data_IF_380108534769
#
_entry.id   IF_380108534769
#
_cell.length_a   1.000
_cell.length_b   1.000
_cell.length_c   1.000
_cell.angle_alpha   90.00
_cell.angle_beta   90.00
_cell.angle_gamma   90.00
#
_symmetry.space_group_name_H-M   'P 1'
#
loop_
_entity.id
_entity.type
_entity.pdbx_description
1 polymer ?
#
# COMPACT_ATOMS: atom_id res chain seq x y z
N UNK A 1 -21.72 -12.87 27.43
CA UNK A 1 -20.26 -12.61 27.46
C UNK A 1 -20.09 -12.50 25.67
N UNK A 2 -20.05 -10.82 24.97
CA UNK A 2 -19.68 -10.48 24.10
C UNK A 2 -17.89 -10.62 23.91
N UNK A 3 -17.29 -11.61 23.85
CA UNK A 3 -15.79 -11.48 23.10
C UNK A 3 -15.20 -10.51 22.78
N UNK A 4 -14.94 -9.53 22.62
CA UNK A 4 -14.20 -8.87 21.14
C UNK A 4 -13.92 -9.45 20.29
N UNK A 5 -14.27 -8.86 19.00
CA UNK A 5 -13.58 -9.82 17.98
C UNK A 5 -12.31 -9.30 18.10
N UNK A 6 -11.93 -10.55 17.31
CA UNK A 6 -10.36 -10.88 17.60
C UNK A 6 -10.23 -10.07 15.78
N UNK A 7 -9.21 -8.88 15.84
CA UNK A 7 -9.11 -8.50 14.61
C UNK A 7 -8.02 -9.16 14.25
N UNK A 8 -7.12 -10.16 14.38
CA UNK A 8 -6.12 -10.46 13.93
C UNK A 8 -6.18 -11.93 13.19
N UNK A 9 -7.68 -12.62 13.35
CA UNK A 9 -8.20 -13.30 12.05
C UNK A 9 -8.66 -13.21 10.98
N UNK A 10 -8.38 -13.72 9.79
CA UNK A 10 -8.37 -12.90 8.77
C UNK A 10 -10.23 -13.40 8.24
N UNK A 11 -10.81 -12.82 7.57
CA UNK A 11 -12.22 -13.16 7.42
C UNK A 11 -12.44 -14.56 6.65
N UNK A 12 -13.35 -15.31 6.94
CA UNK A 12 -13.97 -16.48 6.05
C UNK A 12 -14.61 -15.98 4.63
N UNK A 13 -14.36 -16.98 4.16
CA UNK A 13 -15.27 -17.00 2.76
C UNK A 13 -16.84 -16.41 3.14
N UNK A 14 -17.42 -17.03 3.86
CA UNK A 14 -18.85 -16.78 4.35
C UNK A 14 -19.27 -15.49 5.14
N UNK A 15 -17.80 -15.20 5.80
CA UNK A 15 -17.53 -13.15 5.78
C UNK A 15 -17.64 -12.88 4.71
N UNK A 16 -17.00 -12.86 4.24
CA UNK A 16 -16.20 -12.05 3.13
C UNK A 16 -18.11 -12.20 2.37
N UNK A 17 -18.15 -13.04 1.78
CA UNK A 17 -19.58 -12.81 0.79
C UNK A 17 -20.31 -12.03 1.79
N UNK A 18 -20.69 -12.02 3.04
CA UNK A 18 -22.01 -11.11 3.97
C UNK A 18 -21.59 -9.67 3.94
N UNK A 19 -20.07 -9.64 3.97
CA UNK A 19 -19.77 -8.21 3.80
C UNK A 19 -20.08 -7.54 2.62
N UNK A 20 -19.59 -8.11 1.19
CA UNK A 20 -19.63 -8.26 0.35
C UNK A 20 -21.35 -7.77 -0.35
N UNK A 21 -22.61 -8.32 -0.46
CA UNK A 21 -23.60 -8.16 0.27
C UNK A 21 -24.37 -6.77 0.71
N UNK A 22 -23.04 -6.55 2.25
CA UNK A 22 -23.75 -5.57 2.70
C UNK A 22 -23.29 -4.34 1.97
N UNK A 23 -21.98 -4.49 2.39
CA UNK A 23 -21.54 -3.19 1.36
C UNK A 23 -22.11 -2.46 -0.20
N UNK A 24 -22.00 -3.26 -1.10
CA UNK A 24 -23.27 -3.36 -2.12
C UNK A 24 -24.33 -2.85 -2.12
N UNK A 25 -25.16 -2.52 -0.88
CA UNK A 25 -26.52 -2.42 -0.62
C UNK A 25 -26.30 -1.05 0.20
N UNK A 26 -25.17 -0.96 0.73
CA UNK A 26 -25.07 0.70 1.33
C UNK A 26 -23.76 1.46 0.84
N UNK A 27 -22.70 1.25 -0.03
CA UNK A 27 -21.74 2.12 -0.71
C UNK A 27 -22.02 1.90 -1.82
N UNK A 28 -21.86 3.06 -2.82
CA UNK A 28 -21.77 3.18 -4.22
C UNK A 28 -20.17 2.15 -4.67
N UNK A 29 -19.38 2.38 -4.08
CA UNK A 29 -17.99 1.67 -3.85
C UNK A 29 -18.00 -0.15 -3.99
N UNK A 30 -19.20 -0.32 -3.17
CA UNK A 30 -19.20 -1.93 -3.19
C UNK A 30 -18.35 -2.58 -2.56
N UNK A 31 -18.07 -3.84 -1.88
CA UNK A 31 -16.58 -4.42 -1.58
C UNK A 31 -15.64 -4.39 -2.55
N UNK A 32 -15.02 -3.96 -4.08
CA UNK A 32 -14.57 -4.04 -4.62
C UNK A 32 -13.77 -2.60 -4.67
N UNK A 33 -14.08 -1.37 -4.52
CA UNK A 33 -14.37 -0.33 -4.43
C UNK A 33 -13.54 -0.28 -2.54
N UNK A 34 -13.94 -0.82 -1.93
CA UNK A 34 -13.51 -0.72 -0.48
C UNK A 34 -11.78 -1.54 -0.96
N UNK A 35 -11.89 -3.00 -1.44
CA UNK A 35 -10.86 -3.48 -1.40
C UNK A 35 -9.78 -2.76 -2.33
N UNK A 36 -9.85 -1.88 -3.37
CA UNK A 36 -9.28 -1.00 -3.78
C UNK A 36 -8.70 0.02 -2.63
N UNK A 37 -9.43 0.85 -1.87
CA UNK A 37 -8.60 1.78 -0.92
C UNK A 37 -7.68 1.09 -0.09
N UNK A 38 -7.96 -0.40 0.47
CA UNK A 38 -7.41 -1.09 1.25
C UNK A 38 -6.27 -1.80 0.40
N UNK A 39 -5.95 -2.09 -0.51
CA UNK A 39 -4.44 -2.11 -1.53
C UNK A 39 -3.85 -1.13 -1.29
N UNK A 40 -4.23 0.50 -1.64
CA UNK A 40 -3.95 1.59 -1.90
C UNK A 40 -3.19 1.75 -0.34
N UNK A 41 -4.16 1.69 0.44
CA UNK A 41 -3.60 1.58 2.13
C UNK A 41 -2.21 0.81 2.07
N UNK A 42 -2.03 -0.13 2.04
CA UNK A 42 -1.30 -1.31 2.01
C UNK A 42 0.35 -1.10 1.54
N UNK A 43 -0.12 0.04 0.77
CA UNK A 43 1.47 0.23 -0.20
C UNK A 43 1.92 1.23 -0.25
N UNK A 44 0.83 2.26 0.83
CA UNK A 44 0.84 3.37 0.67
C UNK A 44 2.48 4.10 1.40
N UNK A 45 3.23 5.24 0.96
CA UNK A 45 4.52 5.63 1.38
C UNK A 45 4.56 5.96 2.74
N UNK A 46 3.78 6.33 2.95
CA UNK A 46 3.19 7.06 4.55
C UNK A 46 2.16 6.22 5.24
N UNK A 47 2.12 5.87 6.35
CA UNK A 47 1.40 5.20 7.39
C UNK A 47 -0.45 5.95 6.60
N UNK A 48 -1.38 5.67 6.52
CA UNK A 48 -2.48 6.21 6.76
C UNK A 48 -3.10 5.18 7.79
N UNK A 49 -4.07 6.40 8.65
CA UNK A 49 -4.83 6.18 10.08
C UNK A 49 -5.91 5.19 9.84
N UNK A 50 -6.74 4.33 10.07
CA UNK A 50 -8.01 3.73 9.94
C UNK A 50 -8.88 4.69 9.88
N UNK A 51 -9.07 5.89 10.59
CA UNK A 51 -9.97 7.28 10.74
C UNK A 51 -9.56 7.81 8.98
N UNK A 52 -8.36 7.62 8.67
CA UNK A 52 -8.30 8.32 7.10
C UNK A 52 -8.96 7.93 5.56
N UNK A 53 -8.24 6.31 5.83
CA UNK A 53 -9.07 5.59 4.73
C UNK A 53 -10.69 5.09 4.96
N UNK A 54 -11.24 5.18 6.94
CA UNK A 54 -12.84 4.77 6.63
C UNK A 54 -13.58 6.03 5.95
N UNK A 55 -13.22 7.40 6.05
CA UNK A 55 -14.17 8.44 5.61
C UNK A 55 -14.16 8.39 4.03
N UNK A 56 -13.15 7.44 3.66
CA UNK A 56 -13.80 7.21 2.14
C UNK A 56 -14.61 6.22 1.96
N UNK A 57 -15.30 5.84 2.62
CA UNK A 57 -16.19 4.34 2.55
C UNK A 57 -17.45 5.41 2.80
N UNK A 58 -17.70 6.19 1.79
CA UNK A 58 -19.37 7.04 1.71
C UNK A 58 -20.43 5.94 1.64
N UNK A 59 -21.49 6.06 2.70
CA UNK A 59 -22.63 5.43 3.02
C UNK A 59 -24.01 5.93 2.53
N UNK A 60 -24.70 5.29 1.79
CA UNK A 60 -26.01 6.07 1.24
C UNK A 60 -26.73 6.20 2.22
N UNK A 61 -27.41 7.09 2.71
CA UNK A 61 -28.80 7.51 2.90
C UNK A 61 -28.83 7.01 4.76
N UNK A 62 -28.04 6.20 5.00
CA UNK A 62 -28.59 5.88 6.62
C UNK A 62 -27.60 6.45 7.67
N UNK A 63 -27.51 7.25 8.44
CA UNK A 63 -26.99 7.20 9.88
C UNK A 63 -27.31 5.90 10.58
N UNK A 64 -25.98 5.09 10.21
CA UNK A 64 -25.81 3.81 10.70
C UNK A 64 -26.23 3.78 11.92
N UNK A 65 -27.05 3.03 12.83
CA UNK A 65 -27.18 2.62 14.03
C UNK A 65 -25.57 2.35 14.59
N UNK A 66 -25.16 2.87 16.37
CA UNK A 66 -24.21 2.66 16.87
C UNK A 66 -24.00 0.62 16.58
N UNK A 67 -25.14 0.28 16.26
CA UNK A 67 -24.95 -1.33 16.23
C UNK A 67 -24.46 -1.60 15.03
N UNK A 68 -24.89 -1.17 14.20
CA UNK A 68 -24.49 -1.38 12.48
C UNK A 68 -22.92 -1.14 12.29
N UNK A 69 -22.76 -0.12 13.06
CA UNK A 69 -20.94 0.20 13.36
C UNK A 69 -20.24 -0.50 13.54
N UNK A 70 -20.83 -1.57 15.13
CA UNK A 70 -20.28 -1.97 15.51
C UNK A 70 -19.95 -3.60 15.28
N UNK A 71 -20.98 -4.38 14.04
CA UNK A 71 -20.81 -5.27 13.39
C UNK A 71 -19.62 -5.01 12.13
N UNK A 72 -19.89 -3.59 11.51
CA UNK A 72 -19.40 -3.26 10.02
C UNK A 72 -17.96 -3.20 10.37
N UNK A 73 -17.54 -2.18 11.64
CA UNK A 73 -16.09 -1.49 11.66
C UNK A 73 -15.25 -2.80 12.00
N UNK A 74 -15.48 -4.13 13.06
CA UNK A 74 -14.25 -5.07 12.91
C UNK A 74 -14.28 -5.62 11.47
N UNK A 75 -14.84 -5.80 10.98
CA UNK A 75 -14.70 -6.73 9.74
C UNK A 75 -14.29 -5.70 8.85
N UNK A 76 -14.25 -4.21 8.49
CA UNK A 76 -13.49 -4.24 7.76
C UNK A 76 -11.91 -3.45 8.09
N UNK A 77 -11.64 -3.50 9.07
CA UNK A 77 -10.42 -4.04 10.16
C UNK A 77 -9.69 -4.76 9.87
N UNK A 78 -10.74 -6.34 10.52
CA UNK A 78 -10.18 -7.57 9.86
C UNK A 78 -9.57 -8.07 8.23
N UNK A 79 -10.53 -7.32 7.51
CA UNK A 79 -9.84 -7.22 5.85
C UNK A 79 -9.23 -6.45 5.38
N UNK A 80 -8.81 -5.24 6.42
CA UNK A 80 -7.56 -4.56 6.10
C UNK A 80 -6.39 -5.20 6.49
N UNK A 81 -6.30 -5.75 7.61
CA UNK A 81 -5.35 -6.49 7.92
C UNK A 81 -4.94 -7.96 7.55
N UNK A 82 -5.94 -8.29 6.73
CA UNK A 82 -5.89 -9.23 5.74
C UNK A 82 -5.22 -8.80 4.32
N UNK A 83 -5.64 -8.02 3.87
CA UNK A 83 -5.53 -7.23 2.82
C UNK A 83 -3.60 -6.95 2.83
N UNK A 84 -3.17 -6.39 4.22
CA UNK A 84 -1.86 -5.85 4.49
C UNK A 84 -1.19 -7.54 4.48
N UNK A 85 -1.50 -8.46 5.23
CA UNK A 85 -0.97 -9.75 5.36
C UNK A 85 -0.97 -10.21 4.02
N UNK A 86 -1.77 -9.98 2.87
CA UNK A 86 -1.21 -10.58 1.37
C UNK A 86 -0.72 -10.15 0.96
N UNK A 87 -0.38 -8.77 0.98
CA UNK A 87 0.65 -8.02 0.30
C UNK A 87 1.76 -8.27 0.43
N UNK A 88 1.98 -8.63 2.04
CA UNK A 88 3.27 -8.62 2.27
C UNK A 88 3.86 -9.82 2.31
N UNK A 89 3.02 -10.96 1.29
CA UNK A 89 3.66 -12.39 0.94
C UNK A 89 3.60 -11.98 -0.83
N UNK A 90 3.29 -11.18 -1.21
CA UNK A 90 3.49 -11.35 -3.10
C UNK A 90 2.00 -11.76 -3.02
N UNK A 91 1.18 -11.31 -2.65
CA UNK A 91 -0.54 -11.68 -3.10
C UNK A 91 -1.28 -10.54 -2.93
N UNK A 92 -2.62 -10.27 -4.12
CA UNK A 92 -3.30 -9.61 -3.44
C UNK A 92 -5.04 -9.63 -3.86
N UNK A 93 -6.25 -9.19 -3.45
CA UNK A 93 -7.17 -10.13 -3.54
C UNK A 93 -8.14 -8.94 -4.65
N UNK A 94 -7.89 -8.78 -5.67
CA UNK A 94 -8.55 -8.18 -6.91
C UNK A 94 -9.54 -8.68 -7.57
N UNK A 95 -10.45 -7.86 -7.82
CA UNK A 95 -11.61 -8.93 -9.30
C UNK A 95 -11.26 -9.96 -9.92
N UNK A 96 -12.12 -9.93 -10.74
CA UNK A 96 -11.75 -11.02 -11.73
C UNK A 96 -11.61 -9.51 -13.05
N UNK A 97 -10.84 -10.31 -13.81
CA UNK A 97 -10.11 -9.53 -14.60
C UNK A 97 -11.33 -9.18 -16.08
N UNK A 98 -11.87 -9.93 -16.39
CA UNK A 98 -13.37 -9.84 -17.06
C UNK A 98 -14.18 -8.82 -16.38
N UNK A 99 -14.67 -8.54 -14.87
CA UNK A 99 -15.64 -7.88 -14.84
C UNK A 99 -15.33 -6.42 -14.47
N UNK A 100 -15.32 -5.49 -15.79
CA UNK A 100 -14.75 -4.07 -15.82
C UNK A 100 -15.38 -3.41 -15.12
N UNK A 101 -16.78 -3.60 -14.55
CA UNK A 101 -17.30 -2.76 -13.79
C UNK A 101 -16.59 -2.52 -12.17
N UNK A 102 -16.36 -4.25 -11.61
CA UNK A 102 -16.02 -4.34 -10.01
C UNK A 102 -14.28 -3.48 -10.03
N UNK A 103 -13.65 -4.14 -11.32
CA UNK A 103 -12.54 -3.10 -11.37
C UNK A 103 -12.85 -1.62 -11.75
N UNK A 104 -13.44 -1.21 -12.20
CA UNK A 104 -13.58 0.07 -12.08
C UNK A 104 -14.07 0.42 -10.84
N UNK A 105 -15.04 0.18 -10.21
CA UNK A 105 -14.85 0.35 -8.48
C UNK A 105 -13.51 -0.06 -7.88
N UNK A 106 -12.90 -0.83 -7.92
CA UNK A 106 -11.43 -1.18 -7.28
C UNK A 106 -10.94 -0.09 -7.58
N UNK A 107 -10.59 0.61 -9.08
CA UNK A 107 -9.56 1.45 -9.28
C UNK A 107 -10.08 2.74 -8.57
N UNK A 108 -11.41 3.05 -8.57
CA UNK A 108 -12.23 4.09 -7.79
C UNK A 108 -11.52 4.44 -6.35
N UNK A 109 -11.68 3.12 -5.82
CA UNK A 109 -11.47 3.31 -3.77
C UNK A 109 -9.75 3.39 -4.24
N UNK A 110 -8.63 3.03 -5.07
CA UNK A 110 -7.49 2.85 -4.60
C UNK A 110 -6.59 3.79 -5.22
N UNK A 111 -7.19 5.17 -6.29
CA UNK A 111 -7.59 6.68 -6.62
C UNK A 111 -7.64 7.29 -5.24
N UNK A 112 -8.84 6.72 -4.28
CA UNK A 112 -9.38 7.96 -3.79
C UNK A 112 -8.17 7.86 -2.44
N UNK A 113 -7.85 6.96 -2.02
CA UNK A 113 -7.05 6.33 -0.88
C UNK A 113 -5.28 7.18 -1.20
N UNK A 114 -5.26 7.08 -2.70
CA UNK A 114 -4.04 7.48 -3.47
C UNK A 114 -3.67 9.24 -2.64
N UNK A 115 -4.97 9.43 -3.16
CA UNK A 115 -4.90 11.04 -3.00
C UNK A 115 -4.82 11.68 -1.29
N UNK A 116 -4.84 10.81 -0.38
CA UNK A 116 -4.66 10.65 0.94
C UNK A 116 -3.03 10.99 0.73
N UNK A 117 -2.26 10.33 0.44
CA UNK A 117 -0.92 10.32 1.20
C UNK A 117 -0.14 11.33 0.13
N UNK A 118 0.39 12.42 0.75
CA UNK A 118 1.45 13.38 -0.18
C UNK A 118 2.67 13.16 -0.74
N UNK A 119 3.01 12.16 -0.67
CA UNK A 119 4.22 11.49 -1.58
C UNK A 119 3.67 11.03 -2.44
N UNK A 120 2.74 10.34 -2.59
CA UNK A 120 2.17 10.16 -4.07
C UNK A 120 1.40 11.68 -4.68
N UNK A 121 0.50 11.98 -3.74
CA UNK A 121 0.34 13.44 -4.68
C UNK A 121 1.01 14.10 -5.15
N UNK A 122 2.18 13.88 -4.47
CA UNK A 122 3.35 15.31 -4.47
C UNK A 122 4.34 14.81 -5.63
N UNK A 123 4.74 13.73 -6.00
CA UNK A 123 5.75 13.02 -7.10
C UNK A 123 4.93 12.40 -7.68
N UNK A 124 5.39 12.56 -9.41
CA UNK A 124 5.33 12.08 -10.68
C UNK A 124 5.61 10.84 -10.85
N UNK A 125 6.63 10.16 -10.68
CA UNK A 125 7.21 9.16 -10.61
C UNK A 125 6.22 8.10 -9.44
N UNK A 126 6.15 8.72 -8.42
CA UNK A 126 5.12 7.71 -7.57
C UNK A 126 3.84 7.58 -7.73
N UNK A 127 3.49 8.69 -8.60
CA UNK A 127 1.79 8.64 -9.26
C UNK A 127 1.68 7.97 -10.05
N UNK A 128 3.06 7.69 -10.73
CA UNK A 128 2.73 6.62 -12.08
C UNK A 128 2.28 5.40 -11.91
N UNK A 129 2.11 4.79 -10.38
CA UNK A 129 1.89 3.26 -10.37
C UNK A 129 0.26 3.81 -9.97
N UNK A 130 -0.27 4.94 -9.57
CA UNK A 130 -1.57 4.90 -9.56
C UNK A 130 -2.56 5.59 -11.14
N UNK A 131 -1.57 6.08 -12.36
CA UNK A 131 -1.91 6.20 -13.20
C UNK A 131 -2.99 4.99 -14.10
N UNK A 132 -2.52 3.65 -14.23
CA UNK A 132 -3.63 2.51 -14.62
C UNK A 132 -4.69 2.64 -13.88
N UNK A 133 -5.08 2.85 -12.55
CA UNK A 133 -6.03 2.87 -11.89
C UNK A 133 -6.81 3.88 -12.29
N UNK A 134 -6.45 5.16 -12.05
CA UNK A 134 -7.04 6.46 -12.65
C UNK A 134 -7.76 6.40 -13.99
N UNK A 135 -6.96 5.90 -15.04
CA UNK A 135 -8.03 5.91 -16.49
C UNK A 135 -8.82 4.43 -16.07
N UNK A 136 -9.04 3.17 -15.39
CA UNK A 136 -9.58 2.60 -15.32
C UNK A 136 -11.03 2.72 -14.30
N UNK A 137 -10.47 3.78 -13.17
CA UNK A 137 -11.89 4.34 -12.70
C UNK A 137 -12.32 5.70 -13.54
N UNK A 138 -11.84 5.84 -14.77
CA UNK A 138 -12.45 6.95 -15.64
C UNK A 138 -12.00 8.46 -15.56
N UNK A 139 -10.96 8.29 -14.58
CA UNK A 139 -10.19 9.82 -14.08
C UNK A 139 -9.39 10.40 -15.10
N UNK A 140 -9.35 10.33 -16.37
CA UNK A 140 -7.97 10.74 -17.01
C UNK A 140 -7.54 12.06 -16.82
N UNK A 141 -8.06 13.18 -16.11
CA UNK A 141 -6.99 14.44 -15.88
C UNK A 141 -5.94 14.02 -14.78
N UNK A 142 -6.25 13.01 -14.02
CA UNK A 142 -5.30 12.39 -13.13
C UNK A 142 -4.00 12.14 -13.15
N UNK A 143 -3.71 12.19 -15.06
CA UNK A 143 -2.85 11.31 -15.19
C UNK A 143 -2.47 12.38 -16.25
N UNK A 144 -0.93 12.26 -16.00
CA UNK A 144 0.25 12.83 -16.88
C UNK A 144 -0.06 12.96 -18.79
N UNK A 145 -0.49 13.80 -19.26
CA UNK A 145 -1.04 13.95 -20.68
C UNK A 145 -0.04 12.65 -21.34
N UNK A 146 1.45 12.46 -21.48
CA UNK A 146 2.07 12.04 -22.58
C UNK A 146 2.18 10.11 -21.77
N UNK A 147 1.93 10.10 -20.55
CA UNK A 147 2.07 8.95 -19.66
C UNK A 147 0.49 8.20 -20.01
N UNK A 148 -0.80 8.76 -20.35
CA UNK A 148 -2.13 8.82 -20.42
C UNK A 148 -1.70 8.12 -22.32
N UNK A 149 -1.37 9.46 -23.04
CA UNK A 149 -1.32 8.62 -24.63
C UNK A 149 -0.63 7.65 -25.07
N UNK A 150 0.48 7.53 -23.93
CA UNK A 150 1.22 6.32 -24.06
C UNK A 150 0.54 4.87 -23.58
N UNK A 151 -0.43 5.07 -22.31
CA UNK A 151 -1.33 3.80 -22.11
C UNK A 151 -2.50 3.38 -23.21
N UNK A 152 -2.97 4.30 -23.43
CA UNK A 152 -4.15 4.35 -24.41
C UNK A 152 -3.80 4.03 -26.31
N UNK A 153 -2.40 4.28 -26.41
CA UNK A 153 -1.93 4.13 -27.88
C UNK A 153 -2.35 3.11 -27.96
N UNK A 154 -2.93 1.53 -27.58
CA UNK A 154 -3.37 0.66 -27.72
C UNK A 154 -4.67 0.17 -27.83
N UNK A 155 -5.51 -0.07 -28.94
CA UNK A 155 -6.76 -0.63 -28.51
C UNK A 155 -7.35 -1.47 -27.24
N UNK A 156 -7.95 -1.54 -26.63
CA UNK A 156 -8.55 -2.37 -25.38
C UNK A 156 -7.64 -2.16 -23.97
N UNK A 157 -6.57 -0.92 -24.42
CA UNK A 157 -5.64 -1.04 -23.39
C UNK A 157 -6.11 -1.31 -21.60
N UNK A 158 -7.54 -0.84 -21.62
CA UNK A 158 -8.38 -0.67 -20.16
C UNK A 158 -7.96 -2.52 -19.86
N UNK A 159 -7.96 -3.22 -20.64
CA UNK A 159 -8.07 -5.05 -20.48
C UNK A 159 -6.73 -5.26 -20.03
N UNK A 160 -5.66 -4.66 -20.33
CA UNK A 160 -3.86 -5.09 -20.24
C UNK A 160 -4.06 -4.34 -19.42
N UNK A 161 -4.53 -3.37 -18.76
CA UNK A 161 -4.44 -2.83 -17.57
C UNK A 161 -4.95 -3.38 -16.38
N UNK A 162 -5.76 -3.97 -16.49
CA UNK A 162 -6.30 -5.06 -15.59
C UNK A 162 -5.81 -6.29 -15.06
N UNK A 163 -5.00 -6.76 -16.19
CA UNK A 163 -3.82 -7.66 -16.24
C UNK A 163 -2.93 -7.69 -15.67
N UNK A 164 -2.62 -6.57 -15.28
CA UNK A 164 -1.41 -5.60 -14.50
C UNK A 164 -1.38 -5.48 -13.88
N UNK A 165 -2.64 -5.35 -13.39
CA UNK A 165 -2.83 -4.47 -11.66
C UNK A 165 -2.22 -5.05 -10.47
N UNK A 166 -1.69 -6.40 -10.54
CA UNK A 166 -1.04 -7.28 -9.41
C UNK A 166 0.40 -6.58 -9.26
N UNK A 167 0.58 -6.11 -10.77
CA UNK A 167 2.31 -6.26 -11.01
C UNK A 167 1.91 -4.84 -10.57
N UNK A 168 1.58 -4.30 -10.43
CA UNK A 168 1.52 -2.58 -10.41
C UNK A 168 1.62 -2.50 -9.06
N UNK A 169 0.89 -3.23 -7.97
CA UNK A 169 0.90 -3.17 -6.69
C UNK A 169 1.52 -3.32 -6.32
N UNK A 170 2.41 -4.52 -6.65
CA UNK A 170 3.93 -5.41 -6.09
C UNK A 170 4.97 -4.52 -6.43
N UNK A 171 5.07 -3.59 -7.63
CA UNK A 171 6.24 -3.17 -7.73
C UNK A 171 5.69 -1.49 -6.96
N UNK A 172 4.68 -1.26 -7.21
CA UNK A 172 4.55 0.02 -5.85
C UNK A 172 4.97 -0.04 -4.22
N UNK A 173 4.40 -1.40 -4.07
CA UNK A 173 4.82 -1.81 -2.66
C UNK A 173 6.36 -1.82 -2.46
N UNK A 174 6.88 -2.80 -3.42
CA UNK A 174 8.89 -2.82 -3.56
C UNK A 174 9.24 -1.08 -3.79
N UNK A 175 9.06 -0.93 -4.42
CA UNK A 175 9.30 1.36 -4.67
C UNK A 175 9.31 1.60 -2.99
N UNK A 176 8.12 1.78 -2.32
CA UNK A 176 8.08 2.28 -1.25
C UNK A 176 8.12 1.54 -0.18
N UNK A 177 8.26 0.27 -0.14
CA UNK A 177 9.25 -0.45 1.52
C UNK A 177 10.00 -1.69 1.21
N UNK A 178 10.59 -0.75 0.16
CA UNK A 178 12.07 -1.50 -0.16
C UNK A 178 12.91 -1.95 1.69
N UNK A 179 13.57 -3.22 1.84
CA UNK A 179 14.21 -2.45 3.00
C UNK A 179 15.59 -1.96 2.09
N UNK A 180 16.16 -0.67 3.40
CA UNK A 180 17.25 -0.04 2.89
C UNK A 180 18.36 -1.21 1.77
N UNK A 181 19.50 -0.77 0.90
CA UNK A 181 20.11 -1.87 0.35
C UNK A 181 21.23 -2.37 1.52
N UNK A 182 21.16 -3.36 1.58
CA UNK A 182 22.12 -3.99 2.25
C UNK A 182 23.64 -3.10 2.61
N UNK A 183 23.45 -2.47 4.16
CA UNK A 183 24.84 -1.81 4.09
C UNK A 183 26.26 -1.89 3.57
N UNK A 184 26.65 -1.55 2.07
CA UNK A 184 27.54 -1.91 1.90
C UNK A 184 28.75 -1.48 3.36
N UNK A 185 29.76 -3.08 4.07
CA UNK A 185 30.40 -2.86 4.79
C UNK A 185 31.35 -1.72 4.37
N UNK A 186 31.12 -0.56 5.19
CA UNK A 186 32.22 -0.08 6.01
C UNK A 186 33.53 -0.77 6.25
N UNK A 187 34.42 -1.10 4.77
CA UNK A 187 36.15 -1.68 5.15
C UNK A 187 36.36 -0.66 6.59
N UNK A 188 36.55 -1.30 7.62
CA UNK A 188 36.82 -0.61 8.65
C UNK A 188 38.40 -0.02 8.78
N UNK A 189 38.63 0.97 8.57
CA UNK A 189 39.95 1.67 8.08
C UNK A 189 41.24 0.41 9.13
N UNK A 190 41.93 0.14 8.11
CA UNK A 190 43.21 -0.68 8.87
C UNK A 190 43.38 -0.81 10.24
N UNK A 191 43.42 -2.12 10.81
CA UNK A 191 43.33 -1.78 12.51
C UNK A 191 44.64 -0.75 12.56
N UNK A 192 45.14 0.34 13.16
CA UNK A 192 46.15 0.12 13.43
C UNK A 192 47.04 -0.82 14.27
N UNK A 193 48.40 -1.48 13.93
CA UNK A 193 48.88 -2.76 14.41
C UNK A 193 49.82 -2.14 15.55
N UNK A 194 49.89 -2.88 16.47
CA UNK A 194 50.64 -2.11 17.65
C UNK A 194 51.63 -1.74 17.43
N UNK A 195 52.76 -1.67 16.53
CA UNK A 195 53.89 -1.70 16.62
C UNK A 195 54.00 -0.38 15.75
N UNK A 196 52.90 0.23 14.83
CA UNK A 196 52.66 1.31 14.21
C UNK A 196 52.95 2.71 14.57
N UNK A 197 53.20 4.08 14.25
CA UNK A 197 52.99 5.14 14.71
C UNK A 197 51.48 5.29 15.12
N UNK A 198 51.52 5.90 16.34
CA UNK A 198 50.37 6.34 16.81
C UNK A 198 50.12 7.50 16.45
N UNK A 199 48.57 7.39 16.47
CA UNK A 199 47.60 8.55 15.73
C UNK A 199 47.68 9.64 16.19
N UNK A 200 48.01 9.62 17.19
CA UNK A 200 47.79 10.66 17.98
C UNK A 200 49.04 11.88 17.85
N UNK A 201 49.75 11.71 17.37
CA UNK A 201 50.62 12.46 16.62
C UNK A 201 52.21 12.54 17.76
N UNK A 202 51.72 11.22 18.80
CA UNK A 202 53.23 11.53 19.44
C UNK A 202 54.39 11.23 19.18
N UNK A 203 54.30 11.05 17.64
CA UNK A 203 55.73 9.89 17.12
C UNK A 203 55.51 8.49 17.77
N UNK A 204 55.18 8.18 18.93
CA UNK A 204 55.61 6.01 19.56
C UNK A 204 54.80 5.31 18.88
N UNK A 205 55.67 4.28 19.09
CA UNK A 205 54.58 3.23 18.47
C UNK A 205 52.90 2.96 19.54
N UNK A 206 52.51 2.42 18.33
CA UNK A 206 50.54 2.21 19.32
C UNK A 206 50.61 2.03 20.80
N UNK A 207 51.46 0.63 21.04
CA UNK A 207 51.41 -0.33 22.15
C UNK A 207 51.51 0.35 23.18
N UNK A 208 53.13 1.86 23.00
CA UNK A 208 53.31 2.37 24.24
C UNK A 208 52.78 3.59 24.16
N UNK A 209 51.47 4.24 23.08
CA UNK A 209 50.55 5.27 23.76
C UNK A 209 49.33 5.09 23.95
N UNK A 210 48.32 5.29 22.93
CA UNK A 210 46.85 4.58 22.94
C UNK A 210 46.79 3.48 22.99
N UNK A 211 47.67 2.64 22.81
CA UNK A 211 47.33 1.24 23.10
C UNK A 211 47.81 0.28 24.17
N UNK A 212 48.07 1.25 25.45
CA UNK A 212 48.69 1.21 26.52
C UNK A 212 47.81 1.03 27.22
N UNK A 213 47.04 0.43 27.55
CA UNK A 213 45.85 -0.60 28.46
C UNK A 213 46.70 -1.80 28.88
#
# INVERSE_FOLDING_TARGET
MSTEPDLTVPLTDDELEALDEQLEAQTPLGLSGVLGILHAVAIAPTLLAPSDWLRLIEFDGAVHSADDMRVLLPQLLRLHNQVHDLVARDLTLLPQVEDADAFASFAAGFVLAAQLDGQWKGDADNWSYVAPFALLAGRPELVEPDLRASMEAKAGYKGDLRKDAENVILDARDAFHEPPPPAVPVKSAAKVGRNDPCTCGSGKKYKKCCGAA
#
